data_IF_524470429629
#
_entry.id   IF_524470429629
#
_cell.length_a   1.000
_cell.length_b   1.000
_cell.length_c   1.000
_cell.angle_alpha   90.00
_cell.angle_beta   90.00
_cell.angle_gamma   90.00
#
_symmetry.space_group_name_H-M   'P 1'
#
loop_
_entity.id
_entity.type
_entity.pdbx_description
1 polymer ?
#
# COMPACT_ATOMS: atom_id res chain seq x y z
N UNK A 1 1.62 20.91 3.61
CA UNK A 1 1.09 21.21 4.69
C UNK A 1 -0.46 20.57 5.26
N UNK A 2 -0.32 20.55 7.01
CA UNK A 2 -1.71 19.83 7.17
C UNK A 2 -2.41 20.84 7.32
N UNK A 3 -3.91 21.02 6.47
CA UNK A 3 -5.16 22.19 6.69
C UNK A 3 -5.62 21.37 7.87
N UNK A 4 -5.90 22.31 9.25
CA UNK A 4 -6.11 21.87 10.60
C UNK A 4 -7.29 22.18 10.61
N UNK A 5 -7.76 22.92 9.54
CA UNK A 5 -9.41 23.40 9.45
C UNK A 5 -10.48 22.12 8.83
N UNK A 6 -9.65 21.71 7.90
CA UNK A 6 -10.10 20.26 7.62
C UNK A 6 -10.46 19.10 8.53
N UNK A 7 -9.88 19.00 9.48
CA UNK A 7 -10.00 18.11 10.67
C UNK A 7 -11.60 18.09 11.70
N UNK A 8 -11.94 17.21 11.36
CA UNK A 8 -13.08 16.85 12.80
C UNK A 8 -12.70 18.04 14.29
N UNK A 9 -13.39 18.56 14.83
CA UNK A 9 -12.81 19.51 16.06
C UNK A 9 -12.32 18.27 17.34
N UNK A 10 -12.50 17.01 17.76
CA UNK A 10 -12.13 16.13 17.75
C UNK A 10 -10.13 15.73 17.82
N UNK A 11 -10.73 16.30 16.16
CA UNK A 11 -9.09 15.77 15.68
C UNK A 11 -8.50 16.31 15.45
N UNK A 12 -8.70 17.78 15.36
CA UNK A 12 -7.85 19.16 15.43
C UNK A 12 -7.17 19.34 16.75
N UNK A 13 -8.06 18.83 18.06
CA UNK A 13 -7.48 18.95 19.08
C UNK A 13 -6.20 18.29 19.84
N UNK A 14 -6.37 17.02 19.21
CA UNK A 14 -5.31 16.16 19.67
C UNK A 14 -4.07 16.42 18.46
N UNK A 15 -4.51 16.57 17.40
CA UNK A 15 -3.29 17.01 16.75
C UNK A 15 -2.42 18.22 16.88
N UNK A 16 -3.08 19.57 17.75
CA UNK A 16 -2.97 20.32 18.18
C UNK A 16 -1.49 20.18 19.21
N UNK A 17 -2.32 19.59 20.26
CA UNK A 17 -2.03 18.87 21.19
C UNK A 17 -0.58 18.12 21.20
N UNK A 18 -0.34 17.67 20.06
CA UNK A 18 0.65 16.51 19.84
C UNK A 18 1.64 17.50 18.87
N UNK A 19 1.16 18.27 18.20
CA UNK A 19 2.35 19.29 17.74
C UNK A 19 3.05 20.58 18.09
N UNK A 20 2.29 20.74 19.55
CA UNK A 20 2.84 21.63 20.98
C UNK A 20 3.61 20.73 21.62
N UNK A 21 3.33 18.97 21.94
CA UNK A 21 4.42 18.41 22.49
C UNK A 21 5.88 18.01 21.69
N UNK A 22 5.19 18.11 20.41
CA UNK A 22 6.80 17.91 19.77
C UNK A 22 7.67 19.10 19.76
N UNK A 23 7.06 20.30 19.67
CA UNK A 23 7.93 21.77 19.94
C UNK A 23 8.54 21.90 20.68
N UNK A 24 7.87 21.24 21.98
CA UNK A 24 8.35 21.33 23.39
C UNK A 24 9.79 20.42 23.41
N UNK A 25 9.39 19.27 22.90
CA UNK A 25 10.41 18.15 23.04
C UNK A 25 11.65 18.72 22.10
N UNK A 26 11.07 19.39 21.29
CA UNK A 26 12.67 19.77 20.12
C UNK A 26 13.21 20.85 20.44
N UNK A 27 12.40 21.65 21.69
CA UNK A 27 12.99 22.54 23.24
C UNK A 27 14.02 22.59 24.19
N UNK A 28 13.88 20.18 24.40
CA UNK A 28 14.30 19.78 25.67
C UNK A 28 13.58 19.66 26.49
N UNK A 29 12.42 20.05 26.40
CA UNK A 29 11.61 19.47 27.50
C UNK A 29 11.44 18.42 28.26
N UNK A 30 12.10 18.57 29.52
CA UNK A 30 11.79 17.29 30.15
C UNK A 30 10.50 16.73 30.37
N UNK A 31 11.04 15.09 30.33
CA UNK A 31 8.84 14.72 31.25
C UNK A 31 7.89 15.28 31.62
N UNK A 32 8.51 16.05 32.61
CA UNK A 32 7.79 16.59 34.02
C UNK A 32 7.21 17.72 33.26
N UNK A 33 8.06 18.45 32.20
CA UNK A 33 7.54 19.84 31.64
C UNK A 33 6.42 19.00 30.50
N UNK A 34 6.97 18.01 29.56
CA UNK A 34 5.54 17.43 28.59
C UNK A 34 4.46 16.87 29.28
N UNK A 35 4.42 16.01 30.36
CA UNK A 35 3.21 15.68 31.26
C UNK A 35 2.47 16.73 31.62
N UNK A 36 3.04 17.36 32.27
CA UNK A 36 2.44 18.78 32.76
C UNK A 36 1.79 19.72 31.48
N UNK A 37 2.18 20.23 30.43
CA UNK A 37 1.64 21.16 29.62
C UNK A 37 0.61 19.95 28.58
N UNK A 38 1.14 18.86 28.21
CA UNK A 38 0.17 18.47 27.02
C UNK A 38 -0.19 17.05 27.50
N UNK A 39 0.23 16.76 28.22
CA UNK A 39 0.07 14.90 29.22
C UNK A 39 0.55 13.61 28.32
N UNK A 40 2.00 13.77 27.49
CA UNK A 40 2.59 13.37 26.97
C UNK A 40 3.55 12.65 27.42
N UNK A 41 4.41 11.61 26.96
CA UNK A 41 5.43 11.04 27.39
C UNK A 41 6.37 11.48 26.29
N UNK A 42 7.33 11.82 26.90
CA UNK A 42 8.89 12.43 26.32
C UNK A 42 8.82 10.43 25.49
N UNK A 43 8.76 9.32 25.82
CA UNK A 43 9.48 8.16 25.04
C UNK A 43 8.07 8.77 23.51
N UNK A 44 7.10 8.64 23.79
CA UNK A 44 5.70 8.64 22.78
C UNK A 44 6.05 9.60 21.78
N UNK A 45 6.62 10.60 21.86
CA UNK A 45 7.05 12.19 20.80
C UNK A 45 8.05 11.56 20.72
N UNK A 46 9.15 10.82 21.01
CA UNK A 46 10.48 10.62 20.33
C UNK A 46 9.81 9.65 19.20
N UNK A 47 9.25 8.10 19.77
CA UNK A 47 8.46 7.51 18.82
C UNK A 47 7.50 8.22 17.62
N UNK A 48 6.85 8.98 17.87
CA UNK A 48 5.80 9.58 16.65
C UNK A 48 7.22 10.63 15.88
N UNK A 49 8.12 11.41 16.30
CA UNK A 49 8.88 11.62 15.62
C UNK A 49 9.83 10.52 14.04
N UNK A 50 10.17 10.01 15.07
CA UNK A 50 11.26 8.68 14.35
C UNK A 50 10.38 7.84 13.64
N UNK A 51 9.63 7.07 14.24
CA UNK A 51 8.31 6.04 13.57
C UNK A 51 6.99 6.62 12.53
N UNK A 52 7.39 7.83 12.70
CA UNK A 52 6.28 8.47 11.88
C UNK A 52 6.30 10.01 11.34
N UNK A 53 7.19 10.87 12.12
CA UNK A 53 7.25 12.39 11.01
C UNK A 53 8.19 12.21 10.10
N UNK A 54 9.43 11.60 10.24
CA UNK A 54 10.50 10.78 9.49
C UNK A 54 10.23 10.00 8.67
N UNK A 55 9.41 9.04 8.19
CA UNK A 55 9.18 8.48 7.91
C UNK A 55 9.35 9.28 6.31
N UNK A 56 9.78 8.23 5.47
CA UNK A 56 9.66 8.64 3.94
C UNK A 56 8.16 8.23 3.49
N UNK A 57 7.46 9.28 2.54
CA UNK A 57 6.20 8.98 1.85
C UNK A 57 6.68 8.94 0.58
N UNK A 58 5.94 8.21 -0.21
CA UNK A 58 5.80 7.50 -1.76
C UNK A 58 6.16 8.41 -2.47
N UNK A 59 5.82 9.92 -2.16
CA UNK A 59 6.26 10.86 -3.19
C UNK A 59 7.58 11.64 -2.97
N UNK A 60 8.41 11.18 -2.09
CA UNK A 60 10.12 10.95 -1.86
C UNK A 60 10.60 12.12 -0.70
N UNK A 61 9.46 12.88 -0.18
CA UNK A 61 9.19 13.47 0.93
C UNK A 61 9.09 12.70 2.04
N UNK A 62 9.54 13.07 3.42
CA UNK A 62 9.02 12.86 4.76
C UNK A 62 7.74 13.20 5.04
N UNK A 63 7.08 12.06 5.58
CA UNK A 63 5.44 12.76 6.27
C UNK A 63 5.64 14.48 7.61
N UNK A 64 6.40 14.50 7.66
CA UNK A 64 6.77 15.52 8.55
C UNK A 64 5.00 15.48 9.65
N UNK A 65 4.81 16.67 9.58
CA UNK A 65 3.40 16.89 10.35
C UNK A 65 2.53 16.07 10.16
N UNK A 66 2.32 15.74 9.01
CA UNK A 66 1.53 14.24 8.74
C UNK A 66 1.27 13.50 9.11
N UNK A 67 2.74 12.86 9.54
CA UNK A 67 3.13 11.75 10.83
C UNK A 67 2.22 11.75 12.10
N UNK A 68 2.75 13.23 12.10
CA UNK A 68 1.87 13.77 13.80
C UNK A 68 0.27 13.59 13.48
N UNK A 69 -0.14 13.58 12.92
CA UNK A 69 -2.52 13.36 12.75
C UNK A 69 -2.30 12.05 13.24
N UNK A 70 -3.43 12.15 14.36
CA UNK A 70 -3.71 11.30 15.20
C UNK A 70 -4.87 10.25 14.03
N UNK A 71 -4.68 8.52 14.05
CA UNK A 71 -5.45 7.70 13.13
C UNK A 71 -5.16 7.41 11.37
N UNK A 72 -3.80 8.63 11.43
CA UNK A 72 -3.14 8.56 10.31
C UNK A 72 -2.67 7.58 10.24
N UNK A 73 -2.85 6.72 8.48
CA UNK A 73 -1.82 5.69 8.09
C UNK A 73 -0.70 6.78 7.60
N UNK A 74 0.65 6.15 8.15
CA UNK A 74 2.09 6.42 7.92
C UNK A 74 2.75 5.23 7.26
N UNK A 75 1.91 4.03 7.55
CA UNK A 75 2.93 2.88 6.73
C UNK A 75 1.31 2.30 5.53
N UNK A 76 1.65 1.71 4.43
CA UNK A 76 0.82 1.38 3.74
C UNK A 76 0.47 -0.16 4.51
N UNK A 77 -0.79 -0.70 4.09
CA UNK A 77 -0.93 -2.08 4.59
C UNK A 77 -0.26 -2.78 4.14
N UNK A 78 0.17 -3.71 5.22
CA UNK A 78 1.02 -5.36 5.11
C UNK A 78 0.53 -6.43 5.74
N UNK A 79 -0.17 -7.12 5.08
CA UNK A 79 -0.89 -8.19 5.45
C UNK A 79 0.03 -9.12 6.15
N UNK A 80 0.00 -9.90 7.16
CA UNK A 80 1.20 -10.59 7.74
C UNK A 80 0.63 -12.37 7.92
N UNK A 81 -0.62 -12.42 7.40
CA UNK A 81 -1.08 -14.27 7.77
C UNK A 81 -1.62 -14.56 6.25
N UNK A 82 -1.96 -15.66 6.13
CA UNK A 82 -2.82 -16.02 4.71
C UNK A 82 -3.97 -15.43 4.76
N UNK A 83 -4.47 -15.17 3.69
CA UNK A 83 -6.31 -14.34 3.39
C UNK A 83 -6.77 -15.52 3.43
N UNK A 84 -7.49 -15.55 4.68
CA UNK A 84 -8.59 -15.83 5.08
C UNK A 84 -10.68 -15.51 4.33
N UNK A 85 -10.86 -15.59 3.31
CA UNK A 85 -11.60 -15.05 2.81
C UNK A 85 -13.07 -15.70 3.29
N UNK A 86 -14.24 -14.93 3.76
CA UNK A 86 -15.47 -15.13 4.16
C UNK A 86 -16.47 -15.05 3.03
N UNK A 87 -17.36 -15.87 3.08
CA UNK A 87 -18.56 -16.19 2.51
C UNK A 87 -19.14 -14.79 1.72
N UNK A 88 -18.99 -13.60 2.98
CA UNK A 88 -19.54 -12.16 2.33
C UNK A 88 -18.89 -11.46 1.70
N UNK A 89 -17.44 -12.18 1.05
CA UNK A 89 -16.49 -11.87 0.47
C UNK A 89 -15.12 -10.99 1.09
N UNK A 90 -15.42 -10.64 2.46
CA UNK A 90 -14.27 -10.01 3.34
C UNK A 90 -13.32 -10.78 3.43
N UNK A 91 -12.18 -10.55 3.86
CA UNK A 91 -10.89 -11.04 4.12
C UNK A 91 -9.99 -11.27 3.19
N UNK A 92 -10.07 -10.67 1.64
CA UNK A 92 -9.45 -10.94 0.28
C UNK A 92 -8.71 -9.34 0.57
N UNK A 93 -8.69 -8.53 1.49
CA UNK A 93 -7.92 -7.26 1.04
C UNK A 93 -6.33 -7.44 1.63
N UNK A 94 -5.44 -7.06 0.43
CA UNK A 94 -4.09 -7.59 0.29
C UNK A 94 -3.56 -8.91 0.05
N UNK A 95 -4.53 -9.74 -0.30
CA UNK A 95 -4.28 -11.21 -0.43
C UNK A 95 -3.42 -11.51 -1.67
N UNK A 96 -3.38 -10.69 -3.05
CA UNK A 96 -2.32 -10.41 -4.05
C UNK A 96 -1.05 -10.12 -4.03
N UNK A 97 -1.32 -9.09 -2.78
CA UNK A 97 0.12 -8.24 -2.94
C UNK A 97 1.05 -9.44 -1.77
N UNK A 98 0.11 -9.92 -0.92
CA UNK A 98 0.97 -10.85 0.38
C UNK A 98 1.44 -12.13 -0.40
N UNK A 99 0.67 -12.55 -1.20
CA UNK A 99 1.03 -13.85 -2.28
C UNK A 99 2.17 -13.63 -2.97
N UNK A 100 2.11 -12.45 -3.95
CA UNK A 100 3.50 -12.10 -4.51
C UNK A 100 4.85 -12.25 -3.63
N UNK A 101 4.55 -11.59 -2.77
CA UNK A 101 5.73 -11.17 -1.62
C UNK A 101 6.30 -12.04 -1.25
N UNK A 102 6.02 -13.57 -1.08
CA UNK A 102 6.63 -14.67 -0.96
C UNK A 102 7.40 -15.26 -1.68
N UNK A 103 8.54 -15.55 -0.79
CA UNK A 103 9.87 -16.38 -1.76
C UNK A 103 9.83 -17.55 -2.93
N UNK A 104 8.31 -18.30 -2.58
CA UNK A 104 8.09 -19.17 -3.20
C UNK A 104 7.72 -18.50 -5.04
N UNK A 105 7.20 -17.63 -4.96
CA UNK A 105 6.18 -17.16 -5.57
C UNK A 105 7.32 -15.33 -6.40
N UNK A 106 8.09 -15.33 -6.36
CA UNK A 106 8.85 -14.24 -7.21
C UNK A 106 9.11 -14.39 -8.20
N UNK A 107 9.73 -15.80 -8.97
CA UNK A 107 9.73 -16.44 -10.40
C UNK A 107 8.01 -16.28 -11.05
N UNK A 108 6.84 -16.56 -10.33
CA UNK A 108 5.59 -16.33 -10.96
C UNK A 108 5.31 -14.53 -10.90
N UNK A 109 6.17 -14.00 -9.95
CA UNK A 109 5.52 -12.33 -10.37
C UNK A 109 6.29 -11.95 -11.42
N UNK A 110 7.64 -12.20 -11.09
CA UNK A 110 8.30 -11.69 -12.54
C UNK A 110 7.70 -11.95 -14.07
N UNK A 111 7.45 -13.31 -14.43
CA UNK A 111 6.80 -13.56 -15.50
C UNK A 111 5.48 -12.88 -15.81
N UNK A 112 4.54 -12.29 -14.67
CA UNK A 112 3.50 -12.34 -14.17
C UNK A 112 3.62 -10.17 -15.06
N UNK A 113 4.48 -9.64 -14.39
CA UNK A 113 5.19 -8.59 -14.95
C UNK A 113 5.47 -8.28 -16.10
N UNK A 114 6.42 -9.43 -16.84
CA UNK A 114 7.00 -9.59 -18.20
C UNK A 114 5.72 -9.66 -18.89
N UNK A 115 4.64 -10.19 -18.66
CA UNK A 115 3.24 -10.65 -19.23
C UNK A 115 2.54 -9.15 -19.32
N UNK A 116 2.49 -8.68 -18.47
CA UNK A 116 1.61 -7.35 -18.45
C UNK A 116 2.22 -6.27 -19.06
N UNK A 117 3.45 -5.99 -19.21
CA UNK A 117 4.10 -4.81 -20.26
C UNK A 117 4.28 -5.17 -21.09
N UNK A 118 4.13 -6.51 -22.17
CA UNK A 118 5.10 -6.98 -23.13
C UNK A 118 3.33 -7.47 -23.90
N UNK A 119 1.85 -7.67 -22.92
CA UNK A 119 1.00 -7.56 -23.57
C UNK A 119 0.72 -5.74 -24.00
N UNK A 120 1.45 -5.01 -23.36
CA UNK A 120 0.82 -3.49 -23.71
C UNK A 120 1.83 -3.33 -25.11
N UNK A 121 3.21 -3.47 -24.77
CA UNK A 121 3.87 -3.33 -26.15
C UNK A 121 3.25 -4.06 -27.77
N UNK A 122 2.04 -4.70 -27.65
CA UNK A 122 1.81 -5.29 -28.95
C UNK A 122 1.43 -4.10 -29.64
N UNK A 123 2.14 -3.82 -31.24
CA UNK A 123 1.05 -2.82 -32.03
C UNK A 123 -0.24 -3.49 -32.66
N UNK A 124 -0.65 -4.81 -32.57
CA UNK A 124 -1.64 -5.48 -33.08
C UNK A 124 -2.63 -5.01 -32.30
N UNK A 125 -2.50 -4.78 -30.61
CA UNK A 125 -3.53 -4.42 -29.65
C UNK A 125 -3.10 -3.45 -28.73
N UNK A 126 -4.17 -1.97 -29.55
CA UNK A 126 -3.92 -1.25 -28.53
C UNK A 126 -4.82 -0.95 -27.08
N UNK A 127 -4.77 -1.82 -26.84
CA UNK A 127 -5.88 -2.82 -25.65
C UNK A 127 -5.40 -3.31 -24.92
N UNK A 128 -4.83 -3.93 -24.11
CA UNK A 128 -4.78 -4.78 -23.05
C UNK A 128 -5.54 -5.92 -22.90
N UNK A 129 -5.54 -6.71 -22.69
CA UNK A 129 -6.03 -8.20 -22.91
C UNK A 129 -6.35 -8.38 -21.24
N UNK A 130 -6.97 -7.98 -20.82
CA UNK A 130 -7.05 -8.33 -18.98
C UNK A 130 -7.36 -9.82 -18.73
N UNK A 131 -8.47 -10.51 -19.63
CA UNK A 131 -8.87 -11.41 -19.14
C UNK A 131 -7.53 -12.48 -19.59
N UNK A 132 -6.96 -12.43 -21.00
CA UNK A 132 -6.09 -13.08 -20.98
C UNK A 132 -5.40 -13.35 -20.09
N UNK A 133 -4.16 -12.41 -19.18
CA UNK A 133 -3.75 -12.31 -18.30
C UNK A 133 -4.13 -12.68 -16.58
N UNK A 134 -5.54 -12.55 -16.92
CA UNK A 134 -5.91 -13.31 -15.29
C UNK A 134 -5.92 -14.56 -15.83
N UNK A 135 -6.51 -15.33 -17.04
CA UNK A 135 -6.40 -16.74 -17.15
C UNK A 135 -4.96 -17.52 -16.86
N UNK A 136 -3.78 -16.85 -17.86
CA UNK A 136 -3.05 -17.51 -17.47
C UNK A 136 -2.43 -17.15 -16.36
N UNK A 137 -2.47 -15.95 -15.27
CA UNK A 137 -2.13 -16.22 -13.57
C UNK A 137 -2.95 -17.49 -12.74
N UNK A 138 -4.28 -16.94 -12.84
CA UNK A 138 -4.94 -18.22 -12.86
C UNK A 138 -4.35 -20.01 -12.61
N UNK A 139 -4.37 -19.95 -14.05
CA UNK A 139 -3.91 -21.46 -14.09
C UNK A 139 -2.24 -21.51 -13.35
N UNK A 140 -1.28 -20.53 -13.56
CA UNK A 140 0.23 -20.70 -12.83
C UNK A 140 -0.31 -21.03 -11.65
N UNK A 141 -1.13 -19.97 -10.70
CA UNK A 141 -1.87 -20.62 -9.46
C UNK A 141 -2.06 -22.37 -9.43
N UNK A 142 -2.92 -22.55 -9.89
CA UNK A 142 -2.97 -23.95 -10.19
C UNK A 142 -2.22 -24.86 -10.07
N UNK A 143 -1.14 -24.94 -11.13
CA UNK A 143 0.08 -25.48 -10.86
C UNK A 143 0.48 -24.85 -9.77
N UNK A 144 0.68 -24.58 -8.99
CA UNK A 144 1.78 -24.14 -7.99
C UNK A 144 0.75 -24.84 -6.68
N UNK A 145 -0.41 -24.96 -6.95
CA UNK A 145 -1.32 -26.25 -5.99
C UNK A 145 -2.24 -25.77 -4.73
N UNK A 146 -2.43 -24.38 -5.42
CA UNK A 146 -3.42 -23.61 -4.48
C UNK A 146 -4.78 -23.52 -4.51
N UNK A 147 -5.33 -24.38 -5.87
CA UNK A 147 -6.67 -25.16 -5.63
C UNK A 147 -6.81 -26.18 -4.97
N UNK A 148 -6.20 -26.98 -4.76
CA UNK A 148 -5.63 -27.93 -3.83
C UNK A 148 -5.92 -27.70 -2.52
N UNK A 149 -5.00 -26.56 -2.09
CA UNK A 149 -4.76 -25.92 -1.09
C UNK A 149 -6.13 -25.19 -0.15
N UNK A 150 -7.08 -25.04 -1.35
CA UNK A 150 -8.21 -24.30 -1.21
C UNK A 150 -7.56 -22.57 -0.43
N UNK A 151 -6.66 -22.21 -0.87
CA UNK A 151 -5.76 -21.13 -0.95
C UNK A 151 -6.24 -19.75 -1.40
N UNK A 152 -5.98 -18.66 -1.36
CA UNK A 152 -6.64 -17.45 -2.19
C UNK A 152 -5.88 -17.79 -3.68
N UNK A 153 -6.19 -17.23 -4.60
CA UNK A 153 -7.59 -16.84 -5.00
C UNK A 153 -9.07 -18.13 -4.79
N UNK A 154 -8.64 -19.03 -4.91
CA UNK A 154 -9.44 -20.41 -5.26
C UNK A 154 -10.33 -20.77 -3.98
N UNK A 155 -9.91 -19.74 -3.03
CA UNK A 155 -11.14 -19.48 -1.82
C UNK A 155 -12.31 -18.50 -2.06
N UNK A 156 -12.33 -17.85 -2.98
CA UNK A 156 -13.25 -17.00 -3.76
C UNK A 156 -13.78 -17.12 -4.95
N UNK A 157 -15.01 -16.81 -4.71
CA UNK A 157 -16.21 -16.63 -5.96
C UNK A 157 -15.13 -16.10 -7.26
N UNK A 158 -15.02 -14.75 -7.15
CA UNK A 158 -14.76 -14.39 -8.22
C UNK A 158 -12.99 -14.33 -8.58
N UNK A 159 -12.32 -15.59 -7.99
CA UNK A 159 -10.90 -15.70 -7.72
C UNK A 159 -10.03 -14.66 -8.13
N UNK A 160 -10.40 -13.89 -7.28
CA UNK A 160 -9.82 -12.34 -7.00
C UNK A 160 -9.59 -11.95 -8.29
N UNK A 161 -10.46 -11.34 -9.16
CA UNK A 161 -10.44 -10.82 -10.32
C UNK A 161 -10.55 -9.34 -10.46
N UNK A 162 -11.01 -8.82 -9.25
CA UNK A 162 -10.81 -7.42 -9.27
C UNK A 162 -9.21 -7.16 -8.84
N UNK A 163 -8.94 -8.01 -7.97
CA UNK A 163 -7.34 -7.97 -7.09
C UNK A 163 -6.26 -7.63 -8.50
N UNK A 164 -6.19 -8.56 -9.36
CA UNK A 164 -5.73 -8.86 -10.66
C UNK A 164 -5.67 -7.96 -11.50
N UNK A 165 -6.91 -7.73 -11.67
CA UNK A 165 -7.49 -6.25 -12.88
C UNK A 165 -6.62 -4.81 -12.05
N UNK A 166 -7.04 -4.25 -11.02
CA UNK A 166 -6.49 -2.95 -10.41
C UNK A 166 -4.85 -3.60 -10.23
N UNK A 167 -4.03 -5.04 -10.02
CA UNK A 167 -3.05 -4.88 -10.04
C UNK A 167 -2.15 -3.99 -11.48
N UNK A 168 -2.97 -5.18 -12.41
CA UNK A 168 -2.35 -5.20 -13.82
C UNK A 168 -2.33 -3.68 -14.12
N UNK A 169 -3.28 -3.01 -13.43
CA UNK A 169 -3.70 -1.54 -13.92
C UNK A 169 -2.42 -0.15 -13.52
N UNK A 170 -2.43 -0.75 -12.09
CA UNK A 170 -1.24 -0.49 -10.93
C UNK A 170 0.35 -0.60 -11.86
N UNK A 171 0.80 -2.16 -12.13
CA UNK A 171 2.08 -1.62 -13.35
C UNK A 171 2.42 -1.01 -14.24
N UNK A 172 1.03 -0.72 -15.34
CA UNK A 172 0.98 0.03 -16.33
C UNK A 172 1.03 1.43 -15.69
N UNK A 173 0.48 1.80 -14.92
CA UNK A 173 0.64 3.38 -14.39
C UNK A 173 1.97 3.62 -14.09
N UNK A 174 2.73 2.62 -13.17
CA UNK A 174 4.36 2.94 -12.81
C UNK A 174 5.22 2.80 -13.88
N UNK A 175 4.99 1.96 -15.03
CA UNK A 175 5.34 2.08 -16.21
C UNK A 175 5.43 2.80 -17.56
N UNK A 176 5.35 3.88 -17.10
CA UNK A 176 4.74 4.84 -18.08
C UNK A 176 5.41 5.14 -20.08
N UNK A 177 6.53 4.68 -19.65
CA UNK A 177 7.51 4.87 -20.74
C UNK A 177 7.05 3.82 -22.00
N UNK A 178 6.46 3.04 -21.71
CA UNK A 178 6.25 2.00 -22.58
C UNK A 178 4.75 2.30 -23.56
N UNK A 179 4.35 3.50 -22.69
CA UNK A 179 3.07 4.67 -23.41
C UNK A 179 3.85 5.68 -24.28
N UNK A 180 5.14 6.15 -24.36
CA UNK A 180 5.78 7.00 -24.74
C UNK A 180 6.43 6.63 -26.12
N UNK A 181 7.13 4.84 -26.33
CA UNK A 181 7.33 4.75 -27.23
C UNK A 181 6.48 4.47 -28.43
N UNK A 182 5.60 4.83 -28.43
CA UNK A 182 4.21 5.20 -29.25
C UNK A 182 4.02 6.15 -29.79
N UNK A 183 4.41 7.07 -29.14
CA UNK A 183 4.56 8.48 -29.95
C UNK A 183 6.09 9.09 -30.88
N UNK A 184 6.71 8.40 -30.58
CA UNK A 184 8.36 8.54 -31.71
C UNK A 184 8.53 8.30 -32.86
N UNK A 185 7.44 7.45 -33.50
CA UNK A 185 7.64 6.94 -35.10
C UNK A 185 6.99 8.09 -36.15
N UNK A 186 7.44 8.81 -36.13
CA UNK A 186 7.63 9.62 -37.55
C UNK A 186 8.23 9.27 -38.94
#
# INVERSE_FOLDING_TARGET
MVDENSLSAARKTKFLARKKAIELYLKGATDAVLQKKTGEKRSNIYRIITNRCLQRHSDGDIFGWRGALPHFRVTAYERQTAPVVHENGAGATGALKWLLERPQFKDLKDRFHKRILNNADSLAHPKINVQTIFRWFIDELRKAGLEDQKAWPFNSESLGYESVRLYIKKVLAEHPFLAMSKMGGA
#
